data_IF_339916410138
#
_entry.id   IF_339916410138
#
_cell.length_a   1.000
_cell.length_b   1.000
_cell.length_c   1.000
_cell.angle_alpha   90.00
_cell.angle_beta   90.00
_cell.angle_gamma   90.00
#
_symmetry.space_group_name_H-M   'P 1'
#
loop_
_entity.id
_entity.type
_entity.pdbx_description
1 polymer ?
#
# COMPACT_ATOMS: atom_id res chain seq x y z
N UNK A 1 -12.68 -13.88 1.11
CA UNK A 1 -10.92 -13.73 1.75
C UNK A 1 -10.71 -15.07 1.98
N UNK A 2 -11.81 -15.62 3.08
CA UNK A 2 -10.84 -17.04 3.63
C UNK A 2 -11.06 -18.41 3.12
N UNK A 3 -12.08 -18.43 2.17
CA UNK A 3 -11.89 -19.62 1.12
C UNK A 3 -11.27 -19.15 0.50
N UNK A 4 -10.89 -18.81 -0.24
CA UNK A 4 -9.89 -18.30 -1.27
C UNK A 4 -8.03 -17.90 -0.91
N UNK A 5 -7.92 -17.93 0.74
CA UNK A 5 -6.30 -18.60 1.45
C UNK A 5 -6.92 -19.87 1.32
N UNK A 6 -7.88 -20.66 1.68
CA UNK A 6 -7.17 -22.04 2.14
C UNK A 6 -7.53 -22.90 0.59
N UNK A 7 -7.85 -22.79 -0.15
CA UNK A 7 -7.46 -23.19 -1.87
C UNK A 7 -6.12 -22.85 -2.25
N UNK A 8 -5.22 -22.25 -1.57
CA UNK A 8 -3.65 -21.50 -2.37
C UNK A 8 -2.65 -22.37 -1.86
N UNK A 9 -1.75 -22.96 -2.49
CA UNK A 9 -0.58 -23.69 -1.69
C UNK A 9 0.03 -22.99 -0.82
N UNK A 10 0.84 -22.99 -0.41
CA UNK A 10 2.38 -22.55 1.08
C UNK A 10 2.63 -21.69 0.10
N UNK A 11 3.68 -21.99 -1.39
CA UNK A 11 4.10 -20.83 -2.22
C UNK A 11 3.82 -20.04 -2.62
N UNK A 12 2.17 -20.32 -3.02
CA UNK A 12 1.44 -18.97 -3.84
C UNK A 12 1.21 -18.31 -2.33
N UNK A 13 0.87 -18.51 -1.72
CA UNK A 13 0.85 -17.98 -0.39
C UNK A 13 1.94 -17.36 0.37
N UNK A 14 3.09 -17.88 0.14
CA UNK A 14 4.22 -16.42 0.08
C UNK A 14 4.58 -16.00 -1.00
N UNK A 15 4.53 -16.11 -2.59
CA UNK A 15 4.56 -15.56 -3.45
C UNK A 15 3.73 -13.97 -3.52
N UNK A 16 2.91 -14.17 -3.32
CA UNK A 16 1.73 -12.83 -2.92
C UNK A 16 1.72 -12.26 -1.75
N UNK A 17 2.35 -12.97 -0.75
CA UNK A 17 2.85 -12.08 0.68
C UNK A 17 3.44 -11.05 0.25
N UNK A 18 4.88 -11.68 -0.63
CA UNK A 18 6.26 -10.93 -1.20
C UNK A 18 5.61 -9.72 -2.16
N UNK A 19 4.45 -10.12 -3.07
CA UNK A 19 4.42 -9.21 -4.08
C UNK A 19 3.95 -8.42 -3.72
N UNK A 20 3.02 -8.11 -2.66
CA UNK A 20 2.50 -7.52 -1.83
C UNK A 20 2.80 -6.37 -1.12
N UNK A 21 4.31 -7.04 -0.29
CA UNK A 21 4.91 -6.49 0.03
C UNK A 21 5.88 -5.27 -0.39
N UNK A 22 6.03 -6.02 -1.52
CA UNK A 22 7.23 -4.84 -3.09
C UNK A 22 6.21 -3.84 -3.57
N UNK A 23 4.88 -4.31 -3.51
CA UNK A 23 3.89 -3.30 -4.34
C UNK A 23 3.82 -1.70 -3.02
N UNK A 24 3.94 -2.45 -1.29
CA UNK A 24 3.74 -1.61 -0.63
C UNK A 24 4.92 -0.73 -0.79
N UNK A 25 6.21 -1.45 -0.88
CA UNK A 25 7.64 -0.33 -0.74
C UNK A 25 7.34 0.41 -2.12
N UNK A 26 7.37 -0.57 -3.28
CA UNK A 26 6.85 0.80 -4.42
C UNK A 26 6.21 2.20 -4.18
N UNK A 27 4.81 1.72 -3.76
CA UNK A 27 3.69 2.42 -3.29
C UNK A 27 3.86 3.31 -2.56
N UNK A 28 5.04 3.22 -1.13
CA UNK A 28 5.56 4.24 -0.22
C UNK A 28 6.26 5.20 -1.27
N UNK A 29 7.69 4.86 -1.65
CA UNK A 29 8.40 5.07 -2.27
C UNK A 29 8.06 6.02 -3.45
N UNK A 30 6.66 5.83 -4.18
CA UNK A 30 6.41 7.40 -5.22
C UNK A 30 6.04 8.03 -4.10
N UNK A 31 4.78 7.48 -2.94
CA UNK A 31 4.25 8.73 -2.54
C UNK A 31 5.27 9.56 -1.61
N UNK A 32 5.87 9.14 -1.19
CA UNK A 32 7.56 10.23 -0.49
C UNK A 32 7.83 11.47 -1.83
N UNK A 33 7.98 10.34 -2.86
CA UNK A 33 8.45 11.86 -3.86
C UNK A 33 7.75 12.37 -4.46
N UNK A 34 6.39 11.92 -4.41
CA UNK A 34 4.89 13.16 -4.34
C UNK A 34 4.82 14.34 -3.62
N UNK A 35 4.53 13.64 -2.56
CA UNK A 35 4.67 14.93 -1.31
C UNK A 35 6.03 15.78 -1.73
N UNK A 36 7.60 15.64 -1.96
CA UNK A 36 8.26 16.23 -1.57
C UNK A 36 7.87 17.64 -2.69
N UNK A 37 7.85 16.68 -4.23
CA UNK A 37 7.31 17.51 -4.92
C UNK A 37 6.07 18.78 -5.18
N UNK A 38 4.72 17.63 -4.61
CA UNK A 38 3.83 18.57 -4.24
C UNK A 38 4.03 19.71 -3.09
N UNK A 39 4.69 19.57 -2.07
CA UNK A 39 5.30 20.55 -0.65
C UNK A 39 6.29 21.55 -1.96
N UNK A 40 7.46 21.32 -2.50
CA UNK A 40 7.93 22.20 -3.25
C UNK A 40 7.53 23.23 -4.35
N UNK A 41 6.01 22.68 -5.07
CA UNK A 41 5.19 23.72 -6.00
C UNK A 41 4.27 24.45 -5.24
N UNK A 42 3.55 23.96 -3.88
CA UNK A 42 2.80 24.70 -3.42
C UNK A 42 3.63 25.75 -3.05
N UNK A 43 4.84 25.50 -2.18
CA UNK A 43 5.86 26.79 -2.18
C UNK A 43 5.81 27.87 -2.88
N UNK A 44 6.73 27.06 -3.71
CA UNK A 44 7.42 27.91 -5.65
C UNK A 44 6.18 28.02 -6.31
N UNK A 45 5.11 28.00 -6.13
CA UNK A 45 4.16 28.50 -7.58
C UNK A 45 2.78 28.66 -6.53
N UNK A 46 2.29 30.11 -6.89
CA UNK A 46 0.82 30.71 -5.95
C UNK A 46 -0.36 29.93 -6.20
N UNK A 47 -0.33 29.18 -7.31
CA UNK A 47 -1.04 27.74 -7.96
C UNK A 47 -1.73 26.72 -7.11
N UNK A 48 -2.43 27.12 -5.90
CA UNK A 48 -2.85 26.01 -5.01
C UNK A 48 -3.50 25.04 -5.36
N UNK A 49 -4.47 25.71 -6.58
CA UNK A 49 -5.76 24.55 -7.13
C UNK A 49 -5.77 23.25 -7.47
N UNK A 50 -4.33 23.21 -8.03
CA UNK A 50 -4.49 21.47 -8.11
C UNK A 50 -3.78 20.76 -7.21
N UNK A 51 -2.79 21.53 -6.42
CA UNK A 51 -2.27 20.84 -5.66
C UNK A 51 -2.46 20.25 -3.95
N UNK A 52 -3.86 21.02 -3.64
CA UNK A 52 -4.84 20.98 -2.72
C UNK A 52 -4.89 18.83 -2.77
N UNK A 53 -6.18 19.11 -3.96
CA UNK A 53 -6.76 17.86 -4.50
C UNK A 53 -5.45 16.71 -4.27
N UNK A 54 -4.45 16.70 -5.05
CA UNK A 54 -3.65 16.22 -4.84
C UNK A 54 -3.31 15.30 -3.63
N UNK A 55 -2.64 16.33 -2.83
CA UNK A 55 -2.47 15.85 -1.38
C UNK A 55 -3.78 14.54 -0.78
N UNK A 56 -5.04 15.56 -0.76
CA UNK A 56 -6.33 14.70 -0.36
C UNK A 56 -6.12 12.93 -0.82
N UNK A 57 -5.55 13.05 -2.30
CA UNK A 57 -5.24 11.53 -3.03
C UNK A 57 -4.15 10.69 -2.12
N UNK A 58 -3.13 11.55 -1.94
CA UNK A 58 -1.79 11.31 -1.26
C UNK A 58 -2.40 9.86 0.15
N UNK A 59 -3.21 11.34 1.22
CA UNK A 59 -4.12 11.12 2.57
C UNK A 59 -5.22 9.68 2.14
N UNK A 60 -5.85 9.37 1.40
CA UNK A 60 -6.62 8.05 0.71
C UNK A 60 -5.70 6.85 0.62
N UNK A 61 -4.54 7.21 -0.31
CA UNK A 61 -3.54 6.04 -0.44
C UNK A 61 -2.82 5.25 1.48
N UNK A 62 -2.62 6.65 1.91
CA UNK A 62 -2.22 5.56 3.72
C UNK A 62 -3.34 5.30 3.83
N UNK A 63 -4.27 5.66 4.03
CA UNK A 63 -5.44 4.71 4.36
C UNK A 63 -5.69 3.58 4.40
N UNK A 64 -5.33 3.17 3.02
CA UNK A 64 -5.48 2.27 2.29
C UNK A 64 -4.37 1.04 2.57
N UNK A 65 -3.01 1.29 3.38
CA UNK A 65 -1.97 0.69 3.54
C UNK A 65 -2.31 -0.36 4.73
N UNK A 66 -2.73 0.12 6.26
CA UNK A 66 -3.49 -0.98 6.94
C UNK A 66 -4.73 -1.53 6.39
N UNK A 67 -5.63 -1.50 5.73
CA UNK A 67 -6.12 -2.75 4.87
C UNK A 67 -5.34 -3.82 4.56
N UNK A 68 -3.96 -3.20 3.91
CA UNK A 68 -3.13 -3.78 2.91
C UNK A 68 -2.59 -5.21 3.95
N UNK A 69 -2.11 -4.00 5.18
CA UNK A 69 -1.52 -5.28 6.23
C UNK A 69 -2.04 -6.48 7.20
N UNK A 70 -3.82 -6.27 6.99
CA UNK A 70 -4.62 -6.94 7.42
C UNK A 70 -4.52 -8.33 6.38
N UNK A 71 -4.63 -8.28 5.20
CA UNK A 71 -4.31 -9.37 4.49
C UNK A 71 -3.49 -9.80 4.26
N UNK A 72 -1.91 -9.33 4.81
CA UNK A 72 -0.99 -9.90 5.04
C UNK A 72 -1.10 -10.92 6.08
N UNK A 73 -1.44 -10.16 7.22
CA UNK A 73 -1.71 -11.08 8.64
C UNK A 73 -2.51 -12.18 8.43
N UNK A 74 -3.54 -11.82 7.75
CA UNK A 74 -4.71 -13.15 7.20
C UNK A 74 -4.27 -14.53 6.45
N UNK A 75 -2.92 -13.65 5.47
CA UNK A 75 -2.19 -14.85 4.86
C UNK A 75 -1.01 -15.47 5.70
N UNK A 76 -0.26 -14.47 6.95
CA UNK A 76 0.73 -15.25 7.93
C UNK A 76 0.43 -16.16 9.06
N UNK A 77 -1.10 -15.55 9.44
CA UNK A 77 -2.15 -16.64 10.18
C UNK A 77 -2.75 -17.81 9.57
N UNK A 78 -2.65 -17.77 8.39
CA UNK A 78 -3.30 -19.08 7.23
C UNK A 78 -1.88 -20.30 7.37
N UNK A 79 -0.76 -19.32 7.06
CA UNK A 79 0.79 -20.30 6.95
C UNK A 79 0.99 -20.85 8.64
N UNK A 80 0.94 -19.80 9.46
CA UNK A 80 1.00 -20.67 10.28
C UNK A 80 0.38 -21.81 11.45
N UNK A 81 -1.16 -21.91 10.58
CA UNK A 81 -1.70 -22.49 11.00
C UNK A 81 -1.32 -24.28 10.11
N UNK A 82 -0.51 -24.15 9.01
CA UNK A 82 -0.33 -25.34 8.22
C UNK A 82 1.27 -25.72 8.80
N UNK A 83 2.05 -24.91 8.90
CA UNK A 83 2.87 -25.18 10.04
C UNK A 83 2.82 -26.27 11.23
#
# INVERSE_FOLDING_TARGET
MKNELISKTNEQLLNQLKGVRTLIGALIGILTVLLITTTYCIIAQENKMIFIPLLSVVFSCIAILPLQRKSIKAINAELKKRE
#
